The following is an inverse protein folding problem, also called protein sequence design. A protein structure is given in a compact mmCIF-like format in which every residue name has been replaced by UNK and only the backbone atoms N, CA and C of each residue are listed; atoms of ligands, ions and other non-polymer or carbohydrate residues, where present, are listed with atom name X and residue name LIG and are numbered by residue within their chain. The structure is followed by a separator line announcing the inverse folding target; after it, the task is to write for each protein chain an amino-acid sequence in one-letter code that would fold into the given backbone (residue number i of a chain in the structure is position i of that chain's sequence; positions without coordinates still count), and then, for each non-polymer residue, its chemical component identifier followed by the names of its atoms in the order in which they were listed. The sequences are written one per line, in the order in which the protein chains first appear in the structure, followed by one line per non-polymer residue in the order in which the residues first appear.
data_IF_754019889327
#
_entry.id   IF_754019889327
#
_cell.length_a   1.000
_cell.length_b   1.000
_cell.length_c   1.000
_cell.angle_alpha   90.00
_cell.angle_beta   90.00
_cell.angle_gamma   90.00
#
_symmetry.space_group_name_H-M   'P 1'
#
loop_
_entity.id
_entity.type
_entity.pdbx_description
1 polymer ?
#
# COMPACT_ATOMS: atom_id res chain seq x y z
N UNK A 1 23.50 17.97 -3.13
CA UNK A 1 22.44 17.22 -3.68
C UNK A 1 21.81 17.06 -2.28
N UNK A 2 20.50 17.75 -2.13
CA UNK A 2 20.27 17.51 -0.49
C UNK A 2 18.58 17.48 -0.13
N UNK A 3 18.03 16.86 -1.17
CA UNK A 3 16.57 16.31 -1.12
C UNK A 3 16.18 15.60 0.14
N UNK A 4 14.89 15.92 1.01
CA UNK A 4 14.69 14.83 1.98
C UNK A 4 14.50 13.57 1.28
N UNK A 5 14.65 11.90 2.28
CA UNK A 5 13.66 10.77 1.81
C UNK A 5 12.73 11.10 1.16
N UNK A 6 11.22 11.57 1.76
CA UNK A 6 10.20 11.77 1.33
C UNK A 6 10.33 12.36 -0.02
N UNK A 7 10.95 13.00 -0.36
CA UNK A 7 11.00 14.03 -1.70
C UNK A 7 11.35 12.83 -2.84
N UNK A 8 12.58 12.36 -2.54
CA UNK A 8 12.96 10.84 -3.35
C UNK A 8 12.11 9.93 -3.22
N UNK A 9 11.29 9.88 -2.09
CA UNK A 9 10.50 8.46 -2.51
C UNK A 9 8.85 9.45 -3.12
N UNK A 10 8.96 10.40 -3.38
CA UNK A 10 7.39 10.87 -4.04
C UNK A 10 8.11 11.16 -5.39
N UNK A 11 8.88 11.48 -5.82
CA UNK A 11 10.00 11.03 -7.56
C UNK A 11 9.80 9.91 -8.08
N UNK A 12 10.22 8.80 -7.24
CA UNK A 12 9.99 7.38 -7.65
C UNK A 12 8.84 6.80 -7.85
N UNK A 13 8.27 7.16 -7.17
CA UNK A 13 6.70 6.70 -6.94
C UNK A 13 5.73 7.22 -7.74
N UNK A 14 6.65 8.26 -8.48
CA UNK A 14 5.97 9.26 -9.96
C UNK A 14 6.29 8.36 -10.80
N UNK A 15 7.81 8.62 -11.22
CA UNK A 15 8.54 8.10 -11.71
C UNK A 15 8.12 6.23 -12.78
N UNK A 16 8.00 5.62 -11.40
CA UNK A 16 6.95 4.44 -11.72
C UNK A 16 5.63 4.28 -12.19
N UNK A 17 4.91 5.60 -11.39
CA UNK A 17 3.78 5.60 -11.85
C UNK A 17 3.60 5.80 -13.76
N UNK A 18 4.23 6.86 -13.55
CA UNK A 18 4.47 7.28 -15.46
C UNK A 18 5.05 6.33 -16.55
N UNK A 19 5.72 5.23 -15.56
CA UNK A 19 6.69 4.17 -15.97
C UNK A 19 5.22 3.22 -16.45
N UNK A 20 4.11 3.46 -16.73
CA UNK A 20 2.52 2.38 -16.61
C UNK A 20 2.39 1.84 -15.58
N UNK A 21 3.03 1.69 -14.37
CA UNK A 21 2.66 0.85 -13.39
C UNK A 21 1.46 2.15 -12.56
N UNK A 22 0.22 0.73 -12.36
CA UNK A 22 -0.70 1.56 -10.87
C UNK A 22 -0.04 1.98 -10.09
N UNK A 23 -0.37 2.71 -9.61
CA UNK A 23 -0.15 3.40 -7.70
C UNK A 23 0.22 2.45 -6.87
N UNK A 24 -1.52 1.27 -6.47
CA UNK A 24 -1.13 0.03 -5.60
C UNK A 24 0.27 -1.11 -6.46
N UNK A 25 0.81 -0.89 -7.58
CA UNK A 25 1.60 -1.47 -7.88
C UNK A 25 2.93 -0.83 -7.53
N UNK A 26 3.08 0.02 -7.67
CA UNK A 26 4.38 1.17 -7.95
C UNK A 26 4.71 1.04 -5.95
N UNK A 27 3.38 1.33 -5.49
CA UNK A 27 3.91 1.49 -3.57
C UNK A 27 3.94 -0.35 -3.19
N UNK A 28 3.10 -1.43 -3.71
CA UNK A 28 3.82 -2.57 -3.26
C UNK A 28 5.02 -2.98 -3.54
N UNK A 29 5.87 -2.26 -4.72
CA UNK A 29 7.19 -2.86 -4.79
C UNK A 29 8.05 -1.95 -3.61
N UNK A 30 7.92 -1.45 -2.20
CA UNK A 30 8.29 -0.77 -1.37
C UNK A 30 7.67 -2.26 -0.45
N UNK A 31 9.07 -3.14 -0.25
CA UNK A 31 8.16 -4.75 0.42
C UNK A 31 7.55 -4.54 1.66
N UNK A 32 6.86 -5.37 1.90
CA UNK A 32 6.69 -6.10 3.43
C UNK A 32 7.62 -6.78 3.92
N UNK A 33 7.75 -7.20 5.27
CA UNK A 33 9.13 -7.81 5.33
C UNK A 33 8.65 -9.79 4.96
N UNK A 34 9.32 -9.73 3.53
CA UNK A 34 9.11 -11.05 2.40
C UNK A 34 10.09 -12.01 2.75
N UNK A 35 11.29 -11.73 3.16
CA UNK A 35 12.25 -12.07 2.85
C UNK A 35 12.69 -14.29 3.36
N UNK A 36 11.81 -13.76 5.50
CA UNK A 36 11.51 -14.87 6.03
C UNK A 36 10.55 -14.92 6.15
N UNK A 37 9.58 -14.53 5.37
CA UNK A 37 7.80 -14.71 5.63
C UNK A 37 7.68 -16.28 5.56
N UNK A 38 7.95 -17.38 6.04
CA UNK A 38 7.39 -18.54 5.62
C UNK A 38 5.91 -19.05 4.79
N UNK A 39 4.94 -17.97 5.08
CA UNK A 39 3.32 -18.15 5.03
C UNK A 39 3.00 -17.21 3.57
N UNK A 40 4.18 -16.39 3.31
CA UNK A 40 3.72 -15.97 1.93
C UNK A 40 3.92 -16.73 0.72
N UNK A 41 2.73 -16.51 -0.26
CA UNK A 41 2.70 -17.53 -1.51
C UNK A 41 4.00 -17.42 -2.41
N UNK A 42 3.94 -18.78 -3.05
CA UNK A 42 5.44 -18.18 -3.94
C UNK A 42 5.10 -16.98 -4.65
N UNK A 43 4.12 -16.91 -5.28
CA UNK A 43 3.65 -15.63 -6.49
C UNK A 43 4.22 -14.65 -5.93
N UNK A 44 3.67 -14.11 -4.89
CA UNK A 44 4.18 -13.02 -4.27
C UNK A 44 5.30 -12.69 -3.68
N UNK A 45 5.96 -14.14 -3.41
CA UNK A 45 7.37 -13.87 -3.20
C UNK A 45 8.22 -13.52 -4.39
N UNK A 46 8.21 -14.37 -5.60
CA UNK A 46 7.86 -13.78 -6.76
C UNK A 46 8.76 -12.47 -7.19
N UNK A 47 7.37 -12.12 -6.73
CA UNK A 47 6.70 -10.31 -7.53
C UNK A 47 7.90 -9.88 -6.57
N UNK A 48 8.32 -9.71 -5.28
CA UNK A 48 9.42 -8.44 -4.34
C UNK A 48 10.31 -9.20 -4.62
N UNK A 49 10.52 -10.45 -5.26
CA UNK A 49 12.52 -10.76 -5.26
C UNK A 49 12.15 -10.34 -6.79
N UNK A 50 11.71 -10.20 -7.93
CA UNK A 50 12.21 -9.65 -8.83
C UNK A 50 11.55 -7.84 -9.10
N UNK A 51 11.27 -7.27 -8.17
CA UNK A 51 11.40 -6.38 -7.98
C UNK A 51 12.29 -5.67 -7.31
N UNK A 52 13.04 -6.10 -6.03
CA UNK A 52 13.96 -6.18 -5.67
C UNK A 52 15.29 -5.81 -6.24
N UNK A 53 15.59 -6.54 -7.67
CA UNK A 53 16.38 -6.16 -8.44
C UNK A 53 16.67 -5.06 -9.36
N UNK A 54 15.06 -4.44 -9.07
CA UNK A 54 14.84 -2.70 -10.30
C UNK A 54 15.44 -1.58 -9.12
N UNK A 55 14.98 -1.93 -7.90
CA UNK A 55 14.97 -0.65 -6.98
C UNK A 55 15.80 -1.63 -5.59
N UNK A 56 16.62 -0.70 -5.18
CA UNK A 56 16.85 -0.29 -3.39
C UNK A 56 15.41 -0.91 -2.72
N UNK A 57 15.29 -1.43 -1.29
CA UNK A 57 14.73 -1.13 -0.94
C UNK A 57 14.22 -0.10 0.13
N UNK A 58 12.74 0.58 0.60
CA UNK A 58 12.55 1.28 0.96
C UNK A 58 12.91 0.97 2.42
N UNK A 59 13.78 1.49 3.30
CA UNK A 59 13.18 1.45 5.16
C UNK A 59 13.57 2.94 5.65
N UNK A 60 12.52 2.62 6.86
CA UNK A 60 12.17 3.71 7.78
C UNK A 60 10.69 3.73 7.97
N UNK A 61 10.36 4.89 9.05
CA UNK A 61 9.43 4.80 9.51
C UNK A 61 7.92 5.64 8.20
N UNK A 62 7.20 5.36 7.81
CA UNK A 62 6.42 5.32 6.73
C UNK A 62 5.07 5.36 6.81
N UNK A 63 3.95 6.49 6.65
CA UNK A 63 2.98 6.42 6.39
C UNK A 63 2.72 6.87 4.97
N UNK A 64 2.15 6.35 3.74
CA UNK A 64 2.33 6.73 2.52
C UNK A 64 0.62 6.57 2.46
N UNK A 65 -0.06 7.97 1.81
CA UNK A 65 -1.08 8.12 1.18
C UNK A 65 -1.01 8.16 -0.26
N UNK A 66 -2.08 7.40 -1.04
CA UNK A 66 -1.95 7.63 -2.55
C UNK A 66 -3.30 7.88 -3.31
N UNK A 67 -3.23 8.91 -4.31
CA UNK A 67 -4.34 8.62 -4.92
C UNK A 67 -4.27 9.28 -6.55
N UNK A 68 -5.18 8.55 -7.44
CA UNK A 68 -5.24 8.86 -8.99
C UNK A 68 -6.60 9.24 -9.47
N UNK A 69 -6.79 9.67 -8.42
CA UNK A 69 -8.62 10.12 -8.59
C UNK A 69 -9.71 9.03 -9.02
N UNK A 70 -9.16 7.90 -8.71
CA UNK A 70 -10.14 6.78 -8.41
C UNK A 70 -10.14 5.98 -7.53
N UNK A 71 -8.96 5.82 -7.42
CA UNK A 71 -8.38 4.59 -6.46
C UNK A 71 -7.71 5.65 -5.25
N UNK A 72 -8.01 5.63 -3.74
CA UNK A 72 -7.54 6.21 -2.66
C UNK A 72 -6.84 4.97 -1.83
N UNK A 73 -5.93 4.98 -1.79
CA UNK A 73 -5.00 4.20 -0.79
C UNK A 73 -4.41 4.68 0.33
N UNK A 74 -3.44 3.62 1.43
CA UNK A 74 -2.33 3.98 2.04
C UNK A 74 -1.65 2.49 2.53
N UNK A 75 -0.74 2.85 2.92
CA UNK A 75 0.15 1.63 3.24
C UNK A 75 1.18 1.93 4.35
N UNK A 76 1.47 0.85 5.37
CA UNK A 76 2.58 1.58 6.36
C UNK A 76 3.91 0.56 5.94
N UNK A 77 4.78 1.48 6.39
CA UNK A 77 6.12 0.54 6.11
C UNK A 77 6.24 -0.92 6.55
N UNK A 78 7.43 -1.63 6.75
CA UNK A 78 7.23 -2.82 7.16
C UNK A 78 7.60 -3.32 8.59
N UNK A 79 7.91 -2.08 9.53
CA UNK A 79 7.69 -2.20 10.83
C UNK A 79 6.33 -1.61 10.98
N UNK A 80 5.77 -0.74 10.80
CA UNK A 80 4.50 -0.32 11.05
C UNK A 80 4.47 0.91 12.17
N UNK A 81 5.67 1.77 12.44
CA UNK A 81 5.65 2.08 13.63
C UNK A 81 4.94 3.59 13.16
N UNK A 82 4.22 4.26 12.15
CA UNK A 82 3.97 5.60 12.21
C UNK A 82 2.17 4.90 12.53
N UNK A 83 1.33 5.75 13.41
CA UNK A 83 -0.57 5.25 13.49
C UNK A 83 -0.95 5.44 12.47
N UNK A 84 -1.78 4.82 12.09
CA UNK A 84 -2.74 5.05 10.95
C UNK A 84 -4.11 4.20 11.52
N UNK A 85 -4.88 5.09 11.71
CA UNK A 85 -6.17 4.47 11.67
C UNK A 85 -7.51 5.27 10.72
N UNK A 86 -8.48 4.09 10.32
CA UNK A 86 -9.63 4.17 9.83
C UNK A 86 -10.53 3.74 9.76
N UNK A 87 -11.94 4.65 9.91
CA UNK A 87 -13.26 4.65 9.68
C UNK A 87 -14.19 4.60 8.53
N UNK A 88 -14.94 3.84 8.53
CA UNK A 88 -16.13 4.19 7.64
C UNK A 88 -17.55 4.53 7.93
N UNK A 89 -18.30 4.89 7.38
CA UNK A 89 -19.47 4.99 8.21
C UNK A 89 -20.89 4.51 7.29
N UNK A 90 -21.79 4.32 7.61
CA UNK A 90 -22.71 4.15 7.04
C UNK A 90 -23.67 4.63 5.89
N UNK A 91 -23.35 6.18 5.90
CA UNK A 91 -22.84 6.78 4.61
C UNK A 91 -21.62 6.59 3.63
N UNK A 92 -21.39 5.90 3.35
CA UNK A 92 -20.40 5.48 2.61
C UNK A 92 -19.06 5.88 2.67
N UNK A 93 -18.58 7.07 3.74
CA UNK A 93 -17.54 7.67 4.16
C UNK A 93 -16.64 6.91 4.40
N UNK A 94 -15.39 6.62 3.87
CA UNK A 94 -13.82 6.14 4.68
C UNK A 94 -12.86 7.59 4.97
N UNK A 95 -12.63 7.58 6.36
CA UNK A 95 -12.10 8.74 6.58
C UNK A 95 -10.86 7.66 7.39
N UNK A 96 -9.10 8.36 6.94
CA UNK A 96 -8.15 7.88 7.23
C UNK A 96 -7.27 9.32 8.12
N UNK A 97 -6.89 8.86 9.09
CA UNK A 97 -5.83 9.55 9.83
C UNK A 97 -4.81 8.99 11.00
N UNK A 98 -3.88 9.69 10.88
CA UNK A 98 -3.00 9.80 11.72
C UNK A 98 -3.43 9.39 13.60
N UNK A 99 -4.60 9.90 13.60
CA UNK A 99 -4.88 10.43 15.46
C UNK A 99 -6.37 10.26 15.25
N UNK A 100 -7.02 9.96 16.55
CA UNK A 100 -8.38 10.00 16.64
C UNK A 100 -8.79 11.38 17.00
N UNK A 101 -10.26 11.83 16.32
CA UNK A 101 -10.54 13.19 16.27
C UNK A 101 -10.02 14.33 15.49
N UNK A 102 -9.39 13.95 14.86
CA UNK A 102 -8.83 14.77 13.22
C UNK A 102 -10.05 15.62 13.02
N UNK A 103 -11.36 14.29 12.77
CA UNK A 103 -12.28 14.65 11.86
C UNK A 103 -13.86 14.41 12.89
N UNK A 104 -14.53 15.53 13.23
CA UNK A 104 -15.91 14.95 14.24
C UNK A 104 -16.86 14.21 13.09
N UNK A 105 -16.52 13.01 13.97
CA UNK A 105 -17.54 11.80 13.22
C UNK A 105 -18.37 11.29 14.51
N UNK A 106 -19.93 11.34 13.62
CA UNK A 106 -21.24 10.66 14.69
C UNK A 106 -20.69 8.94 14.70
N UNK A 107 -20.51 9.10 16.28
CA UNK A 107 -19.88 7.52 16.49
C UNK A 107 -20.71 6.95 16.21
N UNK A 108 -22.25 7.04 16.48
CA UNK A 108 -23.26 6.77 15.71
C UNK A 108 -23.47 5.92 14.25
N UNK A 109 -22.82 6.59 13.47
CA UNK A 109 -22.29 6.10 11.79
C UNK A 109 -21.56 5.44 11.69
N UNK A 110 -20.84 5.00 12.51
CA UNK A 110 -19.39 3.87 12.45
C UNK A 110 -19.54 2.59 12.02
N UNK A 111 -19.84 2.40 10.91
CA UNK A 111 -19.91 0.60 10.65
C UNK A 111 -18.77 -0.50 11.10
N UNK A 112 -17.46 0.36 10.33
CA UNK A 112 -15.88 0.02 10.40
C UNK A 112 -15.21 0.74 11.17
N UNK A 113 -14.35 0.45 11.72
CA UNK A 113 -12.89 0.82 12.53
C UNK A 113 -12.18 -0.28 12.57
N UNK A 114 -10.51 0.14 12.00
CA UNK A 114 -9.51 -0.38 11.98
C UNK A 114 -8.21 0.74 12.29
N UNK A 115 -7.19 -0.33 12.43
CA UNK A 115 -5.52 0.28 12.42
C UNK A 115 -4.85 -0.18 10.97
N UNK A 116 -4.68 0.63 10.15
CA UNK A 116 -3.41 -0.11 9.26
C UNK A 116 -2.42 -0.95 10.09
N UNK A 117 -2.25 -1.93 9.64
CA UNK A 117 -1.62 -2.69 9.60
C UNK A 117 0.29 -2.85 9.10
N UNK A 118 1.29 -3.08 9.45
CA UNK A 118 2.59 -3.27 9.05
C UNK A 118 3.23 -3.82 7.80
N UNK A 119 2.91 -3.43 6.42
CA UNK A 119 3.41 -4.01 5.28
C UNK A 119 1.57 -3.78 4.56
N UNK A 120 0.52 -3.43 5.41
CA UNK A 120 -0.84 -4.07 4.78
C UNK A 120 -1.28 -2.47 3.89
N UNK A 121 -1.40 -2.76 2.76
CA UNK A 121 -2.38 -1.79 2.33
C UNK A 121 -4.02 -1.59 2.61
N UNK A 122 -4.56 -0.55 2.77
CA UNK A 122 -6.01 -0.09 2.88
C UNK A 122 -5.71 0.74 1.31
N UNK A 123 -6.78 -0.09 0.56
CA UNK A 123 -6.92 0.70 -1.00
C UNK A 123 -8.85 0.47 -0.54
N UNK A 124 -9.32 1.92 -1.25
CA UNK A 124 -10.64 1.95 -1.67
C UNK A 124 -10.67 2.57 -3.49
N UNK A 125 -11.47 1.77 -3.49
CA UNK A 125 -11.98 1.56 -5.23
C UNK A 125 -13.43 2.70 -4.85
N UNK A 126 -13.45 4.05 -5.63
CA UNK A 126 -14.23 4.73 -5.43
C UNK A 126 -15.38 3.93 -6.58
N UNK A 127 -14.85 3.74 -7.98
CA UNK A 127 -15.52 3.65 -9.16
C UNK A 127 -16.05 2.28 -8.65
N UNK A 128 -16.19 1.68 -8.06
CA UNK A 128 -16.49 0.57 -7.24
C UNK A 128 -17.16 0.72 -6.17
N UNK A 129 -17.13 1.29 -5.67
CA UNK A 129 -17.77 1.91 -4.27
C UNK A 129 -17.25 0.52 -3.36
N UNK A 130 -16.41 0.53 -3.24
CA UNK A 130 -15.91 -0.71 -2.05
C UNK A 130 -14.45 -0.53 -1.86
N UNK A 131 -14.04 -0.91 -0.42
CA UNK A 131 -12.71 -1.36 0.02
C UNK A 131 -12.43 -2.65 -0.35
N UNK A 132 -11.08 -2.75 -1.38
CA UNK A 132 -10.33 -3.62 -1.70
C UNK A 132 -8.96 -4.18 -0.50
N UNK A 133 -9.66 -5.47 -0.21
CA UNK A 133 -8.49 -6.05 1.17
C UNK A 133 -7.21 -6.37 0.36
N UNK A 134 -6.29 -6.47 1.56
CA UNK A 134 -5.08 -6.06 0.92
C UNK A 134 -4.43 -7.52 0.16
N UNK A 135 -5.13 -8.69 0.91
CA UNK A 135 -4.68 -9.56 0.23
C UNK A 135 -4.82 -10.06 -0.90
N UNK A 136 -6.03 -9.54 -1.30
CA UNK A 136 -6.58 -9.30 -2.92
C UNK A 136 -6.13 -8.73 -3.81
N UNK A 137 -5.56 -7.33 -3.67
CA UNK A 137 -4.63 -6.29 -4.43
C UNK A 137 -3.18 -7.04 -4.62
N UNK A 138 -2.67 -7.76 -3.26
CA UNK A 138 -1.49 -8.21 -3.66
C UNK A 138 -1.29 -9.92 -4.48
N UNK A 139 -2.70 -10.20 -4.02
CA UNK A 139 -2.58 -11.40 -4.81
C UNK A 139 -3.06 -11.29 -6.68
N UNK A 140 -4.04 -10.08 -7.09
CA UNK A 140 -3.96 -9.56 -8.60
C UNK A 140 -2.60 -9.09 -8.84
N UNK A 141 -1.92 -8.42 -8.14
CA UNK A 141 -0.32 -7.47 -8.60
C UNK A 141 0.38 -8.55 -8.93
N UNK A 142 0.53 -9.57 -8.05
CA UNK A 142 1.35 -10.94 -8.02
C UNK A 142 0.98 -11.39 -9.31
N UNK A 143 0.09 -11.39 -9.53
CA UNK A 143 -0.11 -12.17 -10.96
C UNK A 143 -0.16 -11.33 -12.51
N UNK A 144 -0.09 -10.08 -12.53
CA UNK A 144 0.06 -9.33 -13.62
C UNK A 144 1.14 -9.82 -14.56
N UNK A 145 2.67 -10.23 -14.02
CA UNK A 145 3.55 -11.09 -15.04
C UNK A 145 4.11 -12.35 -13.89
N UNK A 146 4.53 -13.20 -15.28
CA UNK A 146 4.85 -14.60 -14.76
C UNK A 146 6.02 -14.31 -13.92
N UNK A 147 6.33 -13.57 -12.65
CA UNK A 147 7.21 -13.35 -12.09
C UNK A 147 8.08 -14.64 -11.58
N UNK A 148 7.16 -15.64 -11.11
CA UNK A 148 7.91 -17.31 -11.01
C UNK A 148 9.00 -17.58 -12.11
N UNK A 149 8.57 -17.18 -13.28
CA UNK A 149 9.23 -17.52 -14.16
C UNK A 149 11.05 -16.47 -14.21
N UNK A 150 10.70 -15.81 -14.67
CA UNK A 150 11.67 -14.08 -14.47
C UNK A 150 12.72 -14.08 -13.95
N UNK A 151 12.46 -14.42 -12.44
CA UNK A 151 13.27 -14.66 -11.27
C UNK A 151 14.15 -15.94 -11.65
N UNK A 152 14.02 -16.90 -12.41
CA UNK A 152 14.74 -18.04 -12.90
C UNK A 152 15.44 -17.88 -13.97
N UNK A 153 15.83 -16.53 -14.67
CA UNK A 153 16.36 -16.31 -15.90
C UNK A 153 18.01 -16.22 -15.65
#
# INVERSE_FOLDING_TARGET
MGGSDSASFDEVLELLHLGGRSLPHAVMMIPEAWENNKTMSAEKRAFYRFHASLMEPWDGPACIAFTDGTLIGAVLDRNGLRPSRYWVTDDDIVIMASEVGVVDIDQAKIVRKGRLQPGRMLLIDTALGRIVEDDEIKQQLSATAPYLSLIHI
#
